data_IF_051430189902
#
_entry.id   IF_051430189902
#
_cell.length_a   1.000
_cell.length_b   1.000
_cell.length_c   1.000
_cell.angle_alpha   90.00
_cell.angle_beta   90.00
_cell.angle_gamma   90.00
#
_symmetry.space_group_name_H-M   'P 1'
#
loop_
_entity.id
_entity.type
_entity.pdbx_description
1 polymer ?
#
# COMPACT_ATOMS: atom_id res chain seq x y z
N UNK A 1 -46.73 -49.25 -5.00
CA UNK A 1 -44.66 -49.09 -4.34
C UNK A 1 -44.41 -47.77 -4.99
N UNK A 2 -44.85 -47.41 -6.46
CA UNK A 2 -44.06 -45.99 -6.98
C UNK A 2 -44.81 -44.55 -6.45
N UNK A 3 -45.51 -44.58 -5.38
CA UNK A 3 -46.10 -43.17 -4.44
C UNK A 3 -45.21 -43.29 -3.70
N UNK A 4 -44.10 -43.83 -3.19
CA UNK A 4 -43.81 -43.49 -1.72
C UNK A 4 -42.49 -43.32 -2.32
N UNK A 5 -41.68 -43.76 -3.40
CA UNK A 5 -40.75 -43.53 -4.61
C UNK A 5 -40.58 -42.64 -4.77
N UNK A 6 -41.62 -41.86 -5.08
CA UNK A 6 -41.80 -40.62 -5.69
C UNK A 6 -41.68 -39.52 -5.06
N UNK A 7 -41.98 -39.73 -3.39
CA UNK A 7 -42.09 -38.79 -2.65
C UNK A 7 -40.60 -38.66 -1.95
N UNK A 8 -40.04 -39.99 -1.88
CA UNK A 8 -38.80 -39.94 -1.54
C UNK A 8 -37.70 -39.47 -2.26
N UNK A 9 -37.98 -39.37 -3.64
CA UNK A 9 -37.10 -38.51 -4.44
C UNK A 9 -37.59 -37.20 -4.53
N UNK A 10 -38.85 -36.55 -4.58
CA UNK A 10 -39.19 -35.17 -4.03
C UNK A 10 -38.46 -34.93 -3.16
N UNK A 11 -38.89 -35.39 -1.86
CA UNK A 11 -38.13 -34.64 -0.49
C UNK A 11 -36.65 -35.05 -0.70
N UNK A 12 -35.66 -35.84 -1.19
CA UNK A 12 -33.93 -35.78 -1.31
C UNK A 12 -33.69 -34.47 -2.51
N UNK A 13 -34.56 -34.32 -3.42
CA UNK A 13 -34.20 -33.00 -4.11
C UNK A 13 -34.85 -31.99 -3.30
N UNK A 14 -35.70 -31.56 -2.70
CA UNK A 14 -35.79 -30.42 -1.77
C UNK A 14 -34.98 -30.11 -0.87
N UNK A 15 -34.23 -31.42 -0.17
CA UNK A 15 -33.43 -31.06 0.93
C UNK A 15 -32.06 -31.09 0.53
N UNK A 16 -31.90 -31.09 -1.25
CA UNK A 16 -30.53 -30.77 -1.67
C UNK A 16 -30.01 -29.48 -1.81
N UNK A 17 -31.40 -28.99 -2.39
CA UNK A 17 -31.60 -27.65 -2.86
C UNK A 17 -31.52 -26.33 -1.74
N UNK A 18 -32.35 -26.85 -0.92
CA UNK A 18 -32.70 -26.22 0.59
C UNK A 18 -30.76 -25.54 1.25
N UNK A 19 -30.17 -26.65 1.05
CA UNK A 19 -28.92 -26.79 1.82
C UNK A 19 -27.93 -25.73 1.17
N UNK A 20 -28.02 -24.70 1.19
CA UNK A 20 -27.03 -23.77 0.63
C UNK A 20 -26.00 -23.84 1.69
N UNK A 21 -25.43 -25.16 1.77
CA UNK A 21 -23.64 -25.03 2.28
C UNK A 21 -22.67 -24.06 1.73
N UNK A 22 -21.73 -23.58 2.30
CA UNK A 22 -20.44 -23.40 1.69
C UNK A 22 -19.46 -23.77 2.90
N UNK A 23 -18.47 -24.57 2.73
CA UNK A 23 -17.52 -25.44 3.68
C UNK A 23 -16.61 -23.63 3.87
N UNK A 24 -16.17 -23.48 4.74
CA UNK A 24 -15.47 -22.35 5.17
C UNK A 24 -13.96 -22.95 5.72
N UNK A 25 -13.45 -23.39 4.76
CA UNK A 25 -12.25 -24.71 5.50
C UNK A 25 -11.62 -23.79 5.88
N UNK A 26 -11.36 -23.81 7.67
CA UNK A 26 -9.90 -23.12 8.50
C UNK A 26 -8.55 -22.93 7.59
N UNK A 27 -8.32 -21.90 7.38
CA UNK A 27 -6.72 -21.78 6.75
C UNK A 27 -5.42 -22.28 7.94
N UNK A 28 -5.00 -23.49 7.86
CA UNK A 28 -4.59 -24.19 9.07
C UNK A 28 -3.21 -23.39 9.17
N UNK A 29 -2.54 -22.61 8.38
CA UNK A 29 -1.31 -22.02 8.34
C UNK A 29 -1.44 -20.52 7.35
N UNK A 30 -2.29 -19.33 8.39
CA UNK A 30 -2.17 -17.99 8.17
C UNK A 30 -0.50 -17.80 7.77
N UNK A 31 -0.40 -17.13 6.54
CA UNK A 31 0.96 -16.97 6.09
C UNK A 31 1.70 -15.93 7.01
N UNK A 32 0.94 -15.05 8.08
CA UNK A 32 1.30 -14.22 9.06
C UNK A 32 1.22 -14.85 10.12
N UNK A 33 1.65 -14.34 11.29
CA UNK A 33 1.44 -14.32 12.68
C UNK A 33 0.91 -13.22 12.97
N UNK A 34 -1.00 -13.05 13.13
CA UNK A 34 -1.43 -12.00 13.62
C UNK A 34 -1.39 -11.63 15.25
N UNK A 35 -1.51 -12.81 16.25
CA UNK A 35 -0.63 -12.97 17.49
C UNK A 35 0.21 -11.84 17.86
N UNK A 36 1.69 -12.12 16.92
CA UNK A 36 2.58 -11.48 17.24
C UNK A 36 2.96 -10.46 16.83
N UNK A 37 1.96 -9.71 15.99
CA UNK A 37 1.71 -8.77 15.00
C UNK A 37 1.11 -8.10 16.74
N UNK A 38 -0.34 -8.07 17.09
CA UNK A 38 -0.99 -7.63 18.49
C UNK A 38 -0.20 -7.61 19.64
N UNK A 39 0.87 -8.72 19.83
CA UNK A 39 1.36 -8.71 21.22
C UNK A 39 2.23 -7.55 20.91
N UNK A 40 3.38 -7.32 20.22
CA UNK A 40 4.21 -6.13 20.05
C UNK A 40 3.59 -4.84 19.79
N UNK A 41 2.36 -4.27 19.68
CA UNK A 41 2.09 -3.15 19.94
C UNK A 41 1.94 -2.21 21.14
N UNK A 42 2.45 -1.53 21.22
CA UNK A 42 2.58 -0.38 22.63
C UNK A 42 2.33 0.97 21.64
N UNK A 43 1.28 1.69 22.56
CA UNK A 43 0.94 3.12 21.89
C UNK A 43 2.02 4.31 22.81
N UNK A 44 2.34 3.80 23.58
CA UNK A 44 3.26 4.80 24.94
C UNK A 44 4.92 4.47 23.79
N UNK A 45 5.01 3.75 24.35
CA UNK A 45 6.66 3.37 23.52
C UNK A 45 6.72 3.76 21.86
N UNK A 46 5.41 3.85 21.32
CA UNK A 46 5.74 4.01 19.98
C UNK A 46 5.64 5.51 19.65
N UNK A 47 4.60 5.96 20.76
CA UNK A 47 5.60 7.59 20.62
C UNK A 47 6.17 7.60 21.00
N UNK A 48 7.02 7.39 22.11
CA UNK A 48 8.18 8.13 22.48
C UNK A 48 9.68 7.12 21.22
N UNK A 49 9.02 6.58 20.63
CA UNK A 49 10.51 6.21 19.38
C UNK A 49 10.30 6.85 18.56
N UNK A 50 8.56 7.11 18.11
CA UNK A 50 8.33 8.55 17.13
C UNK A 50 9.21 9.54 17.25
N UNK A 51 9.30 10.30 18.51
CA UNK A 51 10.24 11.07 18.90
C UNK A 51 11.36 11.32 18.87
N UNK A 52 12.35 9.96 19.24
CA UNK A 52 13.22 9.64 19.09
C UNK A 52 13.52 9.88 17.69
N UNK A 53 13.03 8.53 16.60
CA UNK A 53 13.23 9.01 15.55
C UNK A 53 13.34 10.88 14.68
N UNK A 54 12.49 11.72 15.23
CA UNK A 54 12.11 12.61 14.12
C UNK A 54 12.95 13.78 15.32
N UNK A 55 13.84 13.29 16.22
CA UNK A 55 15.02 13.51 16.81
C UNK A 55 15.99 13.51 15.67
N UNK A 56 16.69 12.58 15.68
CA UNK A 56 17.56 11.89 15.01
C UNK A 56 17.40 11.29 12.93
N UNK A 57 18.29 13.18 12.55
CA UNK A 57 17.73 12.59 11.03
C UNK A 57 17.93 11.51 10.12
N UNK A 58 18.96 11.26 10.94
CA UNK A 58 19.83 9.70 9.87
C UNK A 58 18.78 8.68 10.28
N UNK A 59 18.41 8.33 11.38
CA UNK A 59 17.16 7.24 11.55
C UNK A 59 16.00 7.88 10.95
N UNK A 60 15.86 8.41 11.10
CA UNK A 60 14.57 9.11 9.86
C UNK A 60 14.82 8.94 8.98
N UNK A 61 16.11 9.42 8.21
CA UNK A 61 16.20 9.27 6.73
C UNK A 61 16.11 7.47 6.26
N UNK A 62 16.88 6.26 6.96
CA UNK A 62 16.69 5.12 7.18
C UNK A 62 15.72 4.38 7.10
N UNK A 63 14.36 5.17 8.36
CA UNK A 63 13.03 4.43 7.61
C UNK A 63 12.39 5.22 6.57
N UNK A 64 12.39 6.26 5.95
CA UNK A 64 11.91 6.84 4.83
C UNK A 64 12.35 6.24 3.88
N UNK A 65 13.74 5.99 3.62
CA UNK A 65 14.62 4.98 2.86
C UNK A 65 13.96 3.38 2.65
N UNK A 66 13.72 2.99 3.72
CA UNK A 66 13.60 1.56 3.70
C UNK A 66 11.88 1.37 3.40
N UNK A 67 11.24 2.63 3.78
CA UNK A 67 10.01 2.32 3.61
C UNK A 67 9.63 3.11 2.06
N UNK A 68 8.28 4.14 2.23
CA UNK A 68 7.85 4.34 1.43
C UNK A 68 8.51 4.90 0.05
N UNK A 69 8.23 4.12 -1.07
CA UNK A 69 8.72 5.04 -2.41
C UNK A 69 7.91 5.07 -3.47
N UNK A 70 7.53 6.36 -4.40
CA UNK A 70 6.84 6.08 -5.58
C UNK A 70 7.40 4.88 -6.37
N UNK A 71 6.52 4.00 -6.85
CA UNK A 71 6.85 2.76 -7.95
C UNK A 71 7.40 3.92 -8.86
N UNK A 72 8.43 2.59 -9.46
CA UNK A 72 9.12 2.92 -10.90
C UNK A 72 8.31 2.44 -11.84
N UNK A 73 8.36 2.94 -12.96
CA UNK A 73 7.74 2.96 -14.14
C UNK A 73 5.75 3.01 -13.79
N UNK A 74 5.94 4.06 -12.97
CA UNK A 74 3.93 3.98 -12.88
C UNK A 74 3.23 4.56 -14.52
N UNK A 75 4.17 5.00 -15.28
CA UNK A 75 3.63 4.90 -16.72
C UNK A 75 3.54 4.27 -17.84
N UNK A 76 4.38 3.02 -16.98
CA UNK A 76 4.20 1.69 -17.93
C UNK A 76 3.57 0.56 -16.87
N UNK A 77 2.74 0.98 -15.71
CA UNK A 77 1.68 0.51 -15.52
C UNK A 77 2.26 -0.48 -13.80
N UNK A 78 3.17 -0.14 -13.51
CA UNK A 78 3.53 -0.86 -12.49
C UNK A 78 2.81 0.14 -11.15
N UNK A 79 2.46 -0.72 -10.37
CA UNK A 79 1.49 0.01 -9.10
C UNK A 79 2.06 -0.55 -7.82
N UNK A 80 3.22 -1.31 -7.81
CA UNK A 80 3.73 -2.14 -6.75
C UNK A 80 5.26 -1.49 -6.08
N UNK A 81 5.37 -0.96 -5.30
CA UNK A 81 6.92 -1.03 -4.90
C UNK A 81 7.14 -1.59 -3.21
N UNK A 82 7.90 -2.36 -3.09
CA UNK A 82 8.48 -2.71 -1.85
C UNK A 82 9.27 -2.65 -1.00
N UNK A 83 10.13 -1.51 -1.20
CA UNK A 83 10.69 -0.51 -0.53
C UNK A 83 11.60 -1.50 -0.13
N UNK A 84 12.35 -1.49 0.89
CA UNK A 84 14.14 -1.63 1.33
C UNK A 84 13.44 -3.04 2.33
N UNK A 85 12.54 -4.12 2.18
CA UNK A 85 12.48 -5.28 3.17
C UNK A 85 13.50 -5.89 4.26
N UNK A 86 14.51 -6.23 4.02
CA UNK A 86 15.69 -6.74 4.43
C UNK A 86 15.97 -5.72 5.57
N UNK A 87 16.31 -4.36 4.94
CA UNK A 87 16.79 -3.40 5.71
C UNK A 87 16.10 -2.91 6.92
N UNK A 88 14.32 -2.61 6.65
CA UNK A 88 13.85 -2.18 7.23
C UNK A 88 13.69 -3.46 8.52
N UNK A 89 13.43 -4.48 8.12
CA UNK A 89 13.26 -5.72 9.39
C UNK A 89 14.71 -6.13 10.12
N UNK A 90 15.31 -6.21 9.19
CA UNK A 90 16.92 -6.19 10.06
C UNK A 90 17.45 -4.75 11.03
N UNK A 91 17.07 -3.25 11.05
CA UNK A 91 17.16 -2.69 11.75
C UNK A 91 16.74 -3.01 13.18
N UNK A 92 17.84 -2.50 13.83
CA UNK A 92 17.59 -2.71 15.52
C UNK A 92 18.76 -1.93 16.10
N UNK A 93 18.46 -1.34 16.76
CA UNK A 93 19.18 -0.31 17.47
C UNK A 93 19.11 0.25 18.79
N UNK A 94 20.20 0.05 19.46
CA UNK A 94 19.65 -0.12 21.19
C UNK A 94 19.47 1.50 21.69
N UNK A 95 18.39 2.06 22.43
CA UNK A 95 18.06 3.34 22.82
C UNK A 95 18.02 2.72 24.36
N UNK A 96 18.57 4.16 25.10
CA UNK A 96 18.50 4.07 26.78
C UNK A 96 17.79 2.99 27.28
N UNK A 97 16.90 3.15 26.81
CA UNK A 97 15.42 2.50 28.00
C UNK A 97 14.36 1.36 26.80
N UNK A 98 15.26 0.70 25.77
CA UNK A 98 14.40 -0.14 24.84
C UNK A 98 14.92 -0.13 22.96
N UNK A 99 14.83 -1.49 22.89
CA UNK A 99 15.43 -1.52 21.57
C UNK A 99 14.73 -0.79 20.58
N UNK A 100 14.97 0.09 19.75
CA UNK A 100 14.55 0.05 18.35
C UNK A 100 14.60 -0.62 16.94
N UNK A 101 13.69 -1.23 16.78
CA UNK A 101 13.31 -2.19 15.77
C UNK A 101 12.43 -1.60 14.91
N UNK A 102 12.89 -2.60 13.38
CA UNK A 102 11.52 -1.76 11.93
C UNK A 102 10.70 -3.23 11.87
N UNK A 103 9.63 -2.87 11.51
CA UNK A 103 8.75 -4.19 11.25
C UNK A 103 8.04 -2.98 9.71
N UNK A 104 7.93 -4.39 8.93
CA UNK A 104 7.81 -4.32 6.99
C UNK A 104 6.34 -4.17 7.24
N UNK A 105 5.48 -3.06 6.43
CA UNK A 105 4.37 -3.29 6.55
C UNK A 105 3.62 -2.61 4.86
N UNK A 106 3.06 -3.84 4.54
CA UNK A 106 2.08 -3.27 3.01
C UNK A 106 1.03 -2.30 3.18
N UNK A 107 0.89 -1.49 2.51
CA UNK A 107 -0.24 -0.66 2.34
C UNK A 107 -1.09 -0.40 1.15
N UNK A 108 -2.06 -0.42 0.92
CA UNK A 108 -2.66 0.06 -0.44
C UNK A 108 -3.20 1.52 -0.20
N UNK A 109 -2.94 2.09 -1.22
CA UNK A 109 -2.89 3.34 -1.58
C UNK A 109 -3.97 3.39 -3.04
N UNK A 110 -5.32 4.10 -2.91
CA UNK A 110 -5.87 4.46 -4.09
C UNK A 110 -5.58 5.91 -4.65
N UNK A 111 -5.80 5.90 -5.97
CA UNK A 111 -4.74 6.65 -6.96
C UNK A 111 -6.03 7.96 -7.04
N UNK A 112 -7.54 7.53 -7.05
CA UNK A 112 -8.35 8.52 -6.77
C UNK A 112 -9.15 8.74 -4.90
N UNK A 113 -8.28 9.59 -4.69
CA UNK A 113 -8.45 10.68 -3.67
C UNK A 113 -8.20 11.82 -3.53
N UNK A 114 -9.00 12.93 -2.75
CA UNK A 114 -8.56 14.37 -2.85
C UNK A 114 -7.74 14.52 -1.63
N UNK A 115 -6.41 15.05 -2.09
CA UNK A 115 -5.47 15.62 -1.57
C UNK A 115 -5.33 16.87 -0.77
N UNK A 116 -5.77 17.59 -0.10
CA UNK A 116 -5.78 18.72 0.51
C UNK A 116 -4.01 19.26 0.82
N UNK A 117 -3.66 19.69 0.05
CA UNK A 117 -2.11 20.08 0.33
C UNK A 117 -2.13 21.69 0.50
N UNK A 118 -1.44 21.59 1.97
CA UNK A 118 -1.72 22.93 2.97
C UNK A 118 -0.18 23.62 2.11
N UNK A 119 0.93 22.69 2.03
CA UNK A 119 2.06 23.46 1.30
C UNK A 119 1.83 24.32 0.11
N UNK A 120 0.64 23.64 -0.52
CA UNK A 120 0.79 24.14 -2.19
C UNK A 120 -0.25 25.23 -2.30
N UNK A 121 -0.68 25.89 -1.05
CA UNK A 121 -1.46 26.92 -1.27
C UNK A 121 -0.09 28.04 -0.59
N UNK A 122 0.25 28.03 -0.29
CA UNK A 122 2.02 29.07 -0.74
C UNK A 122 1.76 29.86 -1.86
N UNK A 123 1.15 31.07 -1.52
CA UNK A 123 1.43 32.13 -2.36
C UNK A 123 3.07 32.50 -2.57
N UNK A 124 4.03 32.10 -2.22
CA UNK A 124 5.59 32.06 -2.05
C UNK A 124 6.00 31.02 -2.81
N UNK A 125 5.53 30.02 -3.78
CA UNK A 125 5.79 29.81 -5.08
C UNK A 125 6.50 30.64 -5.89
N UNK A 126 7.97 31.01 -6.32
CA UNK A 126 8.14 31.93 -7.30
C UNK A 126 8.72 31.14 -8.43
N UNK A 127 7.67 29.67 -8.52
CA UNK A 127 7.58 28.75 -10.11
C UNK A 127 7.09 29.49 -11.51
N UNK A 128 7.91 30.18 -11.94
CA UNK A 128 7.55 30.35 -13.49
C UNK A 128 7.45 28.93 -14.22
N UNK A 129 6.24 29.09 -14.86
CA UNK A 129 6.23 27.35 -15.49
C UNK A 129 7.23 27.44 -16.98
N UNK A 130 7.49 28.87 -17.19
CA UNK A 130 8.46 28.98 -18.68
C UNK A 130 9.56 28.81 -18.16
N UNK A 131 9.90 28.44 -17.48
CA UNK A 131 11.52 28.47 -16.85
C UNK A 131 11.71 26.52 -16.77
N UNK A 132 11.01 26.08 -17.40
CA UNK A 132 10.86 24.39 -17.61
C UNK A 132 11.29 24.83 -19.07
N UNK A 133 12.55 24.60 -19.18
CA UNK A 133 13.67 23.84 -20.22
C UNK A 133 13.77 22.19 -20.81
N UNK A 134 12.74 21.71 -21.26
CA UNK A 134 12.88 20.39 -21.89
C UNK A 134 13.82 20.20 -22.82
N UNK A 135 14.19 18.82 -22.28
CA UNK A 135 15.79 18.31 -24.09
C UNK A 135 14.62 18.11 -25.17
N UNK A 136 15.21 18.18 -26.41
CA UNK A 136 14.32 17.91 -27.46
C UNK A 136 14.23 16.94 -27.84
N UNK A 137 14.61 15.44 -27.26
CA UNK A 137 14.39 14.49 -27.29
C UNK A 137 13.06 14.14 -26.28
N UNK A 138 13.32 14.28 -25.28
CA UNK A 138 11.63 14.37 -24.44
C UNK A 138 10.91 14.93 -25.22
N UNK A 139 10.73 15.97 -25.67
CA UNK A 139 10.16 17.34 -26.39
C UNK A 139 9.66 16.03 -27.34
N UNK A 140 9.91 15.84 -28.22
CA UNK A 140 10.42 14.74 -29.53
C UNK A 140 8.98 13.67 -29.19
N UNK A 141 9.63 12.62 -28.03
CA UNK A 141 8.76 11.76 -27.09
C UNK A 141 7.12 11.99 -26.61
N UNK A 142 7.17 13.08 -25.91
CA UNK A 142 6.06 14.12 -25.33
C UNK A 142 5.46 13.87 -27.08
N UNK A 143 5.92 14.53 -27.80
CA UNK A 143 5.04 14.94 -28.93
C UNK A 143 4.26 13.44 -29.76
N UNK A 144 5.03 12.40 -30.01
CA UNK A 144 4.99 11.35 -30.00
C UNK A 144 3.94 10.22 -29.20
N UNK A 145 3.99 10.35 -28.12
CA UNK A 145 3.04 10.05 -26.97
C UNK A 145 1.51 10.92 -27.13
N UNK A 146 1.60 12.09 -27.62
CA UNK A 146 0.41 12.72 -27.70
C UNK A 146 -0.20 12.45 -29.00
N UNK A 147 0.30 12.74 -29.90
CA UNK A 147 -0.03 12.27 -31.33
C UNK A 147 -0.85 10.68 -30.71
N UNK A 148 -0.01 9.62 -30.45
CA UNK A 148 -0.91 8.30 -30.38
C UNK A 148 -1.73 8.74 -29.39
N UNK A 149 -1.96 9.26 -28.47
CA UNK A 149 -3.00 9.51 -27.41
C UNK A 149 -4.31 10.10 -28.51
N UNK A 150 -4.07 10.94 -29.38
CA UNK A 150 -4.99 11.90 -30.13
C UNK A 150 -5.48 10.82 -31.27
N UNK A 151 -4.92 10.12 -31.34
CA UNK A 151 -5.28 8.59 -32.70
C UNK A 151 -6.31 7.68 -31.47
N UNK A 152 -5.71 7.36 -30.63
CA UNK A 152 -6.85 6.01 -29.74
C UNK A 152 -7.90 6.98 -29.19
N UNK A 153 -8.14 7.83 -29.01
CA UNK A 153 -9.09 9.25 -28.90
C UNK A 153 -10.04 9.09 -30.19
N UNK A 154 -9.17 9.08 -31.26
CA UNK A 154 -10.19 8.77 -32.42
C UNK A 154 -11.27 7.97 -32.35
N UNK A 155 -9.89 6.95 -32.32
CA UNK A 155 -10.97 5.44 -32.47
C UNK A 155 -11.51 5.13 -31.10
N UNK A 156 -11.64 5.26 -29.93
CA UNK A 156 -12.09 4.66 -28.82
C UNK A 156 -13.23 5.54 -28.30
N UNK A 157 -12.82 6.97 -28.60
CA UNK A 157 -14.36 8.26 -28.29
C UNK A 157 -13.07 9.06 -27.71
N UNK A 158 -13.50 10.47 -27.21
CA UNK A 158 -12.84 11.48 -26.84
C UNK A 158 -12.71 11.40 -25.16
N UNK A 159 -11.59 10.84 -24.46
CA UNK A 159 -11.62 10.69 -22.85
C UNK A 159 -11.15 12.07 -22.15
N UNK A 160 -12.08 12.51 -21.77
CA UNK A 160 -11.28 13.86 -21.21
C UNK A 160 -10.40 13.56 -19.72
N UNK A 161 -9.25 14.17 -19.72
CA UNK A 161 -8.56 14.23 -19.17
C UNK A 161 -8.10 15.14 -17.70
N UNK A 162 -8.96 16.08 -18.23
CA UNK A 162 -8.93 17.52 -16.84
C UNK A 162 -9.66 17.04 -15.57
N UNK A 163 -10.15 16.29 -15.58
CA UNK A 163 -9.86 15.17 -14.09
C UNK A 163 -10.10 13.53 -14.28
N UNK A 164 -9.18 12.65 -13.61
CA UNK A 164 -9.96 11.32 -13.61
C UNK A 164 -11.23 11.35 -13.60
N UNK A 165 -11.87 11.13 -14.88
CA UNK A 165 -13.80 11.22 -14.86
C UNK A 165 -13.94 9.60 -13.92
N UNK A 166 -14.89 9.46 -13.26
CA UNK A 166 -15.19 8.58 -12.09
C UNK A 166 -15.02 7.25 -13.15
N UNK A 167 -14.98 6.86 -14.81
CA UNK A 167 -14.65 6.16 -15.53
C UNK A 167 -13.80 5.65 -16.21
N UNK A 168 -12.70 6.57 -15.74
CA UNK A 168 -11.03 6.13 -16.15
C UNK A 168 -10.57 5.23 -15.59
N UNK A 169 -9.95 4.63 -16.53
CA UNK A 169 -9.49 3.04 -16.40
C UNK A 169 -8.30 3.29 -15.23
N UNK A 170 -7.86 4.51 -15.12
CA UNK A 170 -6.62 5.01 -14.25
C UNK A 170 -7.17 5.15 -13.05
N UNK A 171 -8.53 5.40 -12.69
CA UNK A 171 -9.29 5.90 -11.30
C UNK A 171 -9.34 4.66 -10.41
N UNK A 172 -8.82 3.01 -10.82
CA UNK A 172 -9.43 2.17 -10.21
C UNK A 172 -7.35 1.55 -9.41
N UNK A 173 -6.62 2.60 -10.20
CA UNK A 173 -5.31 1.53 -9.53
C UNK A 173 -5.51 2.01 -8.30
N UNK A 174 -4.56 1.18 -7.27
CA UNK A 174 -4.22 1.07 -6.22
C UNK A 174 -2.59 0.95 -6.09
N UNK A 175 -1.89 1.68 -5.63
CA UNK A 175 -0.73 1.58 -5.11
C UNK A 175 -0.72 0.68 -3.95
N UNK A 176 0.59 -0.69 -4.21
CA UNK A 176 0.68 -1.01 -3.08
C UNK A 176 2.21 -0.84 -2.69
N UNK A 177 2.05 0.14 -1.54
CA UNK A 177 3.84 0.41 -0.98
C UNK A 177 3.91 -0.15 0.17
N UNK A 178 5.30 -0.52 0.30
CA UNK A 178 6.06 -0.84 1.49
C UNK A 178 6.35 0.39 2.57
N UNK A 179 6.00 0.07 3.64
CA UNK A 179 6.56 1.45 4.41
C UNK A 179 7.30 0.72 6.12
N UNK A 180 8.14 1.11 6.46
CA UNK A 180 9.09 0.75 7.54
C UNK A 180 8.48 1.73 8.81
N UNK A 181 7.79 1.01 9.91
CA UNK A 181 7.52 1.56 11.46
C UNK A 181 8.29 1.24 11.95
N UNK A 182 8.37 1.53 13.04
CA UNK A 182 8.78 0.81 14.45
C UNK A 182 7.84 -0.35 14.79
N UNK A 183 8.54 -1.25 15.07
CA UNK A 183 8.21 -2.15 15.87
C UNK A 183 6.58 -2.05 16.67
N UNK A 184 7.15 -1.25 17.28
CA UNK A 184 5.77 -1.12 18.39
C UNK A 184 4.25 -0.41 17.72
N UNK A 185 4.66 0.16 16.84
CA UNK A 185 3.79 1.35 16.25
C UNK A 185 2.16 0.41 15.18
N UNK A 186 1.86 1.20 15.40
CA UNK A 186 0.73 0.86 14.47
C UNK A 186 1.13 1.58 13.02
N UNK A 187 0.36 1.18 11.85
CA UNK A 187 0.86 1.94 10.52
C UNK A 187 0.27 2.90 10.45
N UNK A 188 -0.88 3.26 11.08
CA UNK A 188 -1.46 4.44 11.56
C UNK A 188 -0.87 5.59 12.21
N UNK A 189 -0.33 5.01 13.35
CA UNK A 189 0.29 6.36 14.27
C UNK A 189 1.68 6.41 13.67
N UNK A 190 2.85 5.51 12.94
CA UNK A 190 3.86 5.61 12.09
C UNK A 190 3.63 6.45 11.01
N UNK A 191 2.61 6.46 10.08
CA UNK A 191 2.07 7.23 8.62
C UNK A 191 1.50 8.54 9.43
N UNK A 192 0.91 8.68 10.43
CA UNK A 192 0.78 10.43 11.03
C UNK A 192 2.00 11.13 11.26
N UNK A 193 2.86 10.29 11.75
CA UNK A 193 3.91 10.71 12.59
C UNK A 193 5.68 10.83 11.50
N UNK A 194 5.20 9.99 10.55
CA UNK A 194 6.39 10.30 9.79
C UNK A 194 6.14 11.13 7.99
N UNK A 195 5.24 11.05 7.72
CA UNK A 195 4.71 11.86 6.35
C UNK A 195 4.00 12.87 6.72
N UNK A 196 3.34 13.46 7.00
CA UNK A 196 2.13 14.22 7.52
C UNK A 196 0.98 13.91 8.26
N UNK A 197 0.07 14.90 9.15
CA UNK A 197 -1.21 14.28 9.67
C UNK A 197 -1.90 13.56 8.56
N UNK A 198 -2.39 12.55 8.23
CA UNK A 198 -2.87 12.10 7.52
C UNK A 198 -4.07 12.20 7.11
N UNK A 199 -5.12 12.69 8.26
CA UNK A 199 -6.40 12.79 8.80
C UNK A 199 -6.53 14.42 8.12
N UNK A 200 -5.75 15.23 7.92
CA UNK A 200 -5.71 16.42 7.76
C UNK A 200 -5.68 16.92 6.05
N UNK A 201 -4.35 15.73 5.30
CA UNK A 201 -4.11 15.80 3.83
C UNK A 201 -5.32 15.15 3.29
N UNK A 202 -6.42 14.73 4.14
CA UNK A 202 -7.27 13.51 3.03
C UNK A 202 -6.82 12.33 2.45
N UNK A 203 -5.07 11.54 2.84
CA UNK A 203 -4.92 10.63 2.54
C UNK A 203 -5.18 9.29 3.24
N UNK A 204 -5.69 8.60 2.37
CA UNK A 204 -6.54 7.68 2.45
C UNK A 204 -5.55 6.08 2.60
N UNK A 205 -5.49 5.32 2.91
CA UNK A 205 -4.95 3.67 2.53
C UNK A 205 -5.62 3.16 3.45
N UNK A 206 -5.26 1.27 2.88
CA UNK A 206 -5.63 0.44 3.73
C UNK A 206 -4.20 -0.13 4.63
N UNK A 207 -3.93 -1.15 5.27
CA UNK A 207 -3.09 -2.04 5.49
C UNK A 207 -3.43 -2.97 4.64
N UNK A 208 -2.57 -3.72 3.92
CA UNK A 208 -2.35 -5.36 3.38
C UNK A 208 -1.92 -5.94 4.86
N UNK A 209 -0.47 -5.93 4.25
CA UNK A 209 -0.20 -6.76 6.01
C UNK A 209 1.35 -6.39 6.37
N UNK A 210 1.86 -6.45 7.55
CA UNK A 210 2.84 -6.48 8.63
C UNK A 210 3.92 -7.18 8.74
N UNK A 211 5.02 -7.21 8.85
CA UNK A 211 5.87 -8.35 8.73
C UNK A 211 7.15 -7.98 10.15
N UNK A 212 7.56 -9.17 10.83
CA UNK A 212 8.39 -9.04 11.49
C UNK A 212 9.65 -9.83 11.46
N UNK A 213 10.52 -9.47 12.57
CA UNK A 213 11.71 -10.59 12.43
C UNK A 213 11.50 -12.03 12.47
N UNK A 214 10.91 -12.25 13.26
CA UNK A 214 10.45 -13.29 13.95
C UNK A 214 9.32 -14.06 13.13
N UNK A 215 8.61 -13.45 12.26
CA UNK A 215 7.66 -14.07 11.13
C UNK A 215 8.00 -15.14 10.38
N UNK A 216 6.96 -15.93 10.37
CA UNK A 216 7.20 -17.10 9.67
C UNK A 216 8.01 -17.09 8.26
N UNK A 217 8.76 -17.68 7.28
CA UNK A 217 9.25 -17.02 6.16
C UNK A 217 8.56 -17.43 4.99
N UNK A 218 8.49 -16.51 4.30
CA UNK A 218 7.20 -16.79 3.13
C UNK A 218 7.99 -17.97 1.85
N UNK A 219 8.87 -18.78 2.10
CA UNK A 219 9.27 -19.76 1.38
C UNK A 219 10.71 -20.21 2.35
N UNK A 220 11.30 -21.17 1.78
CA UNK A 220 12.08 -21.88 2.66
C UNK A 220 13.64 -21.25 2.14
N UNK A 221 13.24 -21.01 0.85
CA UNK A 221 14.83 -19.86 0.27
C UNK A 221 15.00 -18.77 1.07
N UNK A 222 14.04 -18.05 1.97
CA UNK A 222 14.34 -16.91 2.80
C UNK A 222 15.72 -17.36 4.11
N UNK A 223 15.51 -18.34 4.50
CA UNK A 223 16.86 -18.88 5.39
C UNK A 223 18.48 -18.93 4.49
N UNK A 224 18.03 -19.21 3.14
CA UNK A 224 19.53 -19.28 2.66
C UNK A 224 20.32 -18.24 2.14
N UNK A 225 20.01 -17.13 2.10
CA UNK A 225 20.41 -15.66 1.74
C UNK A 225 20.78 -15.30 2.86
N UNK A 226 22.27 -15.69 3.96
CA UNK A 226 22.88 -15.14 5.07
C UNK A 226 24.36 -15.30 4.09
#
# INVERSE_FOLDING_TARGET
>A
MYFKLFLSLVVNCVVINLVKGSIELPIRNEALNQDLYEEVLDAELCDEQISFIRSNTLIAMFFADAGIRVPRGVLEGNTMDMGNYHQCIGFNQNILDSELQGKYCMIRVPLNQTFVTPWMNSETSNFNPNNLHMDSETIRSLKEFYAMKNRMNAMAGAVDVDRLAPNNPLSALTFRLAVCVPRPCTTEQAINSFLFNVSAVGFQYTDDFCRLPDDKPWVPGDTVAV
#
